data_IF_850002091249
#
_entry.id   IF_850002091249
#
_cell.length_a   1.000
_cell.length_b   1.000
_cell.length_c   1.000
_cell.angle_alpha   90.00
_cell.angle_beta   90.00
_cell.angle_gamma   90.00
#
_symmetry.space_group_name_H-M   'P 1'
#
loop_
_entity.id
_entity.type
_entity.pdbx_description
1 polymer ?
#
# COMPACT_ATOMS: atom_id res chain seq x y z
N UNK A 1 -3.29 -34.99 -1.97
CA UNK A 1 -2.63 -34.74 -0.28
C UNK A 1 -0.53 -34.33 -1.25
N UNK A 2 -0.25 -34.90 -1.79
CA UNK A 2 1.05 -35.03 -2.40
C UNK A 2 1.18 -33.77 -2.89
N UNK A 3 0.02 -33.25 -3.98
CA UNK A 3 -0.13 -31.75 -4.69
C UNK A 3 0.71 -30.02 -3.46
N UNK A 4 -0.25 -30.55 -2.15
CA UNK A 4 -0.29 -28.99 -1.60
C UNK A 4 1.20 -29.44 -0.41
N UNK A 5 1.53 -30.64 -0.33
CA UNK A 5 3.02 -31.16 0.17
C UNK A 5 4.13 -30.39 -0.88
N UNK A 6 3.56 -30.44 -1.83
CA UNK A 6 4.93 -30.34 -3.27
C UNK A 6 4.69 -28.61 -3.24
N UNK A 7 3.63 -27.62 -2.85
CA UNK A 7 3.45 -26.78 -3.01
C UNK A 7 4.22 -26.04 -1.66
N UNK A 8 4.05 -26.94 -0.65
CA UNK A 8 4.57 -25.90 0.57
C UNK A 8 6.44 -25.82 0.77
N UNK A 9 6.79 -27.18 0.04
CA UNK A 9 7.92 -27.34 -0.31
C UNK A 9 8.75 -26.66 -0.64
N UNK A 10 8.06 -26.09 -2.03
CA UNK A 10 8.31 -25.07 -3.01
C UNK A 10 8.55 -24.18 -2.49
N UNK A 11 7.43 -23.50 -1.59
CA UNK A 11 7.76 -22.26 -0.90
C UNK A 11 8.33 -21.89 0.07
N UNK A 12 8.70 -23.41 0.84
CA UNK A 12 10.20 -23.12 1.66
C UNK A 12 11.26 -23.22 0.94
N UNK A 13 11.40 -23.36 -0.21
CA UNK A 13 12.69 -23.29 -0.77
C UNK A 13 12.80 -22.11 -1.33
N UNK A 14 11.99 -21.38 -1.67
CA UNK A 14 12.24 -19.91 -2.34
C UNK A 14 12.52 -19.05 -1.02
N UNK A 15 11.60 -19.28 -0.11
CA UNK A 15 11.84 -18.74 1.15
C UNK A 15 13.56 -19.02 1.81
N UNK A 16 13.91 -20.19 2.08
CA UNK A 16 15.08 -20.22 2.69
C UNK A 16 16.22 -19.64 1.19
N UNK A 17 16.08 -19.87 -0.16
CA UNK A 17 17.01 -19.10 -0.89
C UNK A 17 16.48 -17.43 -1.11
N UNK A 18 15.70 -17.07 -0.64
CA UNK A 18 15.56 -15.56 0.06
C UNK A 18 16.38 -15.38 1.25
N UNK A 19 16.19 -15.83 2.19
CA UNK A 19 16.95 -15.93 3.57
C UNK A 19 18.33 -16.08 3.57
N UNK A 20 18.99 -16.74 2.37
CA UNK A 20 20.53 -16.71 2.45
C UNK A 20 20.79 -15.10 2.10
N UNK A 21 20.18 -14.40 1.85
CA UNK A 21 20.38 -13.01 1.44
C UNK A 21 21.08 -12.42 3.02
N UNK A 22 20.55 -13.08 3.69
CA UNK A 22 20.53 -12.42 5.34
C UNK A 22 21.82 -13.03 5.97
N UNK A 23 23.25 -12.50 6.30
CA UNK A 23 24.04 -12.88 6.76
C UNK A 23 23.91 -13.46 8.45
N UNK A 24 22.94 -12.69 9.29
CA UNK A 24 22.77 -13.29 10.21
C UNK A 24 21.83 -14.72 10.79
N UNK A 25 21.45 -14.97 9.38
CA UNK A 25 20.41 -16.17 9.40
C UNK A 25 21.29 -17.47 9.39
N UNK A 26 22.26 -17.05 7.98
CA UNK A 26 23.72 -18.24 8.02
C UNK A 26 24.16 -18.14 8.97
N UNK A 27 24.68 -17.60 10.08
CA UNK A 27 25.23 -17.95 11.10
C UNK A 27 24.38 -18.52 12.35
N UNK A 28 23.42 -18.39 12.55
CA UNK A 28 22.17 -18.77 13.19
C UNK A 28 22.15 -20.59 13.03
N UNK A 29 22.16 -20.46 11.46
CA UNK A 29 21.99 -22.03 10.88
C UNK A 29 22.90 -22.95 11.59
N UNK A 30 24.33 -22.15 11.31
CA UNK A 30 25.54 -23.02 11.63
C UNK A 30 25.59 -23.66 13.54
N UNK A 31 24.90 -22.62 14.12
CA UNK A 31 24.06 -22.97 15.55
C UNK A 31 23.17 -23.60 15.86
N UNK A 32 21.96 -24.19 14.90
CA UNK A 32 21.09 -24.00 15.06
C UNK A 32 20.77 -25.46 13.78
N UNK A 33 20.70 -26.77 14.31
CA UNK A 33 20.37 -27.57 12.63
C UNK A 33 19.24 -27.69 12.34
N UNK A 34 18.25 -26.35 12.18
CA UNK A 34 16.80 -26.37 12.08
C UNK A 34 16.87 -25.45 10.99
N UNK A 35 16.12 -25.93 9.34
CA UNK A 35 16.44 -24.64 8.48
C UNK A 35 15.86 -23.40 8.41
N UNK A 36 16.57 -22.64 7.78
CA UNK A 36 15.81 -20.95 7.95
C UNK A 36 14.19 -20.56 8.16
N UNK A 37 14.04 -21.18 6.87
CA UNK A 37 12.33 -21.62 6.64
C UNK A 37 11.58 -21.97 7.50
N UNK A 38 11.74 -22.90 8.31
CA UNK A 38 11.46 -23.35 9.74
C UNK A 38 11.41 -22.48 11.04
N UNK A 39 12.33 -21.68 11.08
CA UNK A 39 12.81 -20.48 11.99
C UNK A 39 12.05 -19.33 11.65
N UNK A 40 12.25 -19.08 10.61
CA UNK A 40 11.09 -17.59 10.09
C UNK A 40 9.49 -18.27 9.81
N UNK A 41 8.88 -19.25 9.92
CA UNK A 41 7.76 -19.74 10.06
C UNK A 41 7.43 -20.04 11.52
N UNK A 42 8.31 -20.34 12.62
CA UNK A 42 8.29 -20.11 14.29
C UNK A 42 7.98 -18.94 14.42
N UNK A 43 9.27 -18.21 14.12
CA UNK A 43 8.62 -16.49 14.73
C UNK A 43 7.17 -15.92 14.22
N UNK A 44 6.71 -16.41 12.74
CA UNK A 44 5.50 -15.61 12.39
C UNK A 44 4.76 -16.30 13.17
N UNK A 45 4.65 -17.53 13.21
CA UNK A 45 3.49 -18.26 13.79
C UNK A 45 3.22 -17.80 15.29
N UNK A 46 4.88 -17.74 16.09
CA UNK A 46 4.88 -16.99 17.60
C UNK A 46 4.56 -15.37 17.71
N UNK A 47 4.95 -14.78 16.56
CA UNK A 47 4.19 -13.50 16.84
C UNK A 47 2.93 -13.14 16.63
N UNK A 48 2.54 -14.17 15.40
CA UNK A 48 0.37 -14.37 15.32
C UNK A 48 0.08 -14.82 16.37
N UNK A 49 0.50 -16.02 17.38
CA UNK A 49 0.05 -16.24 19.03
C UNK A 49 -0.12 -15.08 20.17
N UNK A 50 1.23 -14.30 20.08
CA UNK A 50 0.91 -13.19 20.27
C UNK A 50 0.20 -12.14 20.68
N UNK A 51 -0.28 -12.21 18.98
CA UNK A 51 -1.21 -10.58 18.91
C UNK A 51 -2.88 -11.65 19.52
N UNK A 52 -2.76 -12.43 19.38
CA UNK A 52 -3.80 -13.40 19.03
C UNK A 52 -4.15 -13.19 20.44
N UNK A 53 -3.08 -13.83 21.69
CA UNK A 53 -3.36 -13.53 23.30
C UNK A 53 -3.32 -12.45 24.14
N UNK A 54 -2.61 -11.04 23.21
CA UNK A 54 -2.79 -9.65 23.83
C UNK A 54 -3.00 -9.47 25.20
N UNK A 55 -1.96 -10.17 25.93
CA UNK A 55 -1.69 -9.97 26.97
C UNK A 55 -0.98 -8.72 27.81
N UNK A 56 -1.58 -7.94 28.13
CA UNK A 56 -1.37 -6.45 28.77
C UNK A 56 -1.35 -5.66 27.40
N UNK A 57 -2.33 -5.73 26.47
CA UNK A 57 -2.27 -4.39 24.97
C UNK A 57 -0.79 -5.22 24.30
N UNK A 58 -0.08 -5.99 24.41
CA UNK A 58 0.92 -6.03 23.57
C UNK A 58 0.45 -6.71 22.42
N UNK A 59 -0.55 -7.20 21.75
CA UNK A 59 -1.15 -7.39 20.62
C UNK A 59 -1.57 -5.86 20.11
N UNK A 60 -1.97 -5.02 21.06
CA UNK A 60 -1.90 -3.46 19.75
C UNK A 60 -0.49 -3.30 19.34
N UNK A 61 0.26 -3.06 20.06
CA UNK A 61 1.76 -2.43 20.31
C UNK A 61 2.04 -3.55 18.79
N UNK A 62 1.96 -4.88 18.56
CA UNK A 62 2.37 -5.82 17.66
C UNK A 62 1.53 -5.77 16.51
N UNK A 63 -0.05 -5.31 16.34
CA UNK A 63 -0.41 -5.23 15.42
C UNK A 63 -0.22 -3.47 14.43
N UNK A 64 -0.18 -2.92 15.53
CA UNK A 64 0.30 -1.79 14.60
C UNK A 64 2.14 -1.54 14.22
N UNK A 65 2.61 -2.23 14.92
CA UNK A 65 4.11 -2.55 14.14
C UNK A 65 4.46 -3.38 12.94
N UNK A 66 3.45 -4.24 12.70
CA UNK A 66 2.87 -4.72 11.74
C UNK A 66 2.15 -3.90 10.65
N UNK A 67 1.39 -3.27 10.80
CA UNK A 67 0.51 -2.22 10.08
C UNK A 67 1.59 -0.91 9.75
N UNK A 68 2.50 -1.01 10.78
CA UNK A 68 3.72 0.32 10.10
C UNK A 68 4.51 -0.34 8.92
N UNK A 69 5.36 -1.32 9.51
CA UNK A 69 6.82 -1.85 8.85
C UNK A 69 6.23 -2.39 7.64
N UNK A 70 5.35 -3.45 7.44
CA UNK A 70 5.32 -4.03 5.95
C UNK A 70 4.96 -3.24 4.80
N UNK A 71 4.25 -2.02 5.21
CA UNK A 71 3.77 -1.55 4.07
C UNK A 71 4.84 -0.03 3.85
N UNK A 72 5.59 0.12 5.31
CA UNK A 72 6.38 1.26 5.24
C UNK A 72 7.53 1.13 4.47
N UNK A 73 8.21 -0.46 4.63
CA UNK A 73 9.26 -0.98 3.76
C UNK A 73 8.69 -1.20 2.02
N UNK A 74 7.47 -1.28 1.56
CA UNK A 74 7.10 -1.25 0.47
C UNK A 74 6.98 0.02 -0.18
N UNK A 75 6.28 1.17 0.55
CA UNK A 75 6.29 2.40 0.54
C UNK A 75 7.84 2.80 -0.11
N UNK A 76 9.14 2.19 0.62
CA UNK A 76 9.90 2.65 0.56
C UNK A 76 10.88 2.45 -1.15
N UNK A 77 10.21 0.92 -1.39
CA UNK A 77 10.81 0.57 -2.27
C UNK A 77 9.92 1.06 -3.65
N UNK A 78 8.69 1.66 -3.47
CA UNK A 78 7.96 2.26 -4.22
C UNK A 78 8.53 3.79 -4.79
N UNK A 79 9.08 4.35 -3.56
CA UNK A 79 9.74 5.50 -3.76
C UNK A 79 11.05 5.62 -4.42
N UNK A 80 12.06 4.46 -4.55
CA UNK A 80 12.91 4.05 -6.08
C UNK A 80 12.32 3.46 -6.59
N UNK A 81 11.07 3.38 -6.90
CA UNK A 81 10.92 2.84 -8.88
C UNK A 81 10.11 4.09 -9.28
N UNK A 82 10.21 4.28 -10.71
CA UNK A 82 9.95 5.44 -10.98
C UNK A 82 8.40 5.03 -11.72
N UNK A 83 7.05 4.91 -10.59
CA UNK A 83 5.96 4.84 -11.15
C UNK A 83 4.93 5.44 -9.87
N UNK A 84 3.49 5.91 -10.93
CA UNK A 84 2.70 6.78 -10.02
C UNK A 84 1.79 5.56 -9.26
N UNK A 85 1.65 4.73 -10.04
CA UNK A 85 -0.04 3.77 -9.43
C UNK A 85 0.36 3.42 -8.02
N UNK A 86 2.07 3.11 -7.71
CA UNK A 86 2.06 2.65 -6.22
C UNK A 86 1.55 3.41 -4.90
N UNK A 87 1.78 5.16 -5.71
CA UNK A 87 1.42 5.93 -4.65
C UNK A 87 -0.29 5.65 -4.01
N UNK A 88 -0.77 5.99 -5.10
CA UNK A 88 -2.24 5.75 -4.44
C UNK A 88 -2.62 4.92 -3.72
N UNK A 89 -1.59 3.70 -4.09
CA UNK A 89 -2.08 2.39 -2.66
C UNK A 89 -1.56 2.61 -1.70
N UNK A 90 -0.49 3.17 -1.58
CA UNK A 90 0.21 3.48 -0.10
C UNK A 90 -0.51 4.82 0.61
N UNK A 91 -0.77 6.03 -0.11
CA UNK A 91 -1.58 7.17 0.48
C UNK A 91 -2.89 6.13 1.11
N UNK A 92 -3.79 5.34 0.27
CA UNK A 92 -5.21 5.07 0.43
C UNK A 92 -4.89 4.17 2.15
N UNK A 93 -3.96 3.68 1.78
CA UNK A 93 -3.22 2.70 3.37
C UNK A 93 -2.69 3.23 4.21
N UNK A 94 -2.59 4.40 4.38
CA UNK A 94 -1.85 5.26 5.00
C UNK A 94 -3.16 5.70 6.27
N UNK A 95 -4.20 6.27 5.21
CA UNK A 95 -5.30 7.11 5.48
C UNK A 95 -6.03 5.91 6.31
N UNK A 96 -6.18 4.66 5.74
CA UNK A 96 -7.13 3.60 6.68
C UNK A 96 -6.22 3.36 7.71
N UNK A 97 -5.62 3.20 8.00
CA UNK A 97 -4.31 3.07 8.95
C UNK A 97 -4.75 4.15 10.10
N UNK A 98 -4.37 5.32 9.19
CA UNK A 98 -4.31 6.49 10.93
C UNK A 98 -6.17 7.19 11.08
N UNK A 99 -6.95 6.12 10.25
CA UNK A 99 -7.89 5.91 10.67
C UNK A 99 -9.10 5.51 11.60
N UNK A 100 -8.13 4.71 11.52
CA UNK A 100 -8.67 3.26 12.40
C UNK A 100 -7.55 3.15 13.81
N UNK A 101 -6.47 3.54 13.90
CA UNK A 101 -5.96 3.79 15.23
C UNK A 101 -6.46 5.24 15.61
N UNK A 102 -7.27 5.90 15.08
CA UNK A 102 -7.89 6.92 15.85
C UNK A 102 -9.14 7.06 16.19
N UNK A 103 -10.07 6.13 15.58
CA UNK A 103 -10.95 4.98 16.05
C UNK A 103 -10.88 4.22 17.14
N UNK A 104 -9.55 3.17 17.09
CA UNK A 104 -9.50 2.34 18.40
C UNK A 104 -9.08 3.36 19.72
N UNK A 105 -8.44 4.43 19.43
CA UNK A 105 -8.32 5.43 20.91
C UNK A 105 -9.81 5.95 21.39
N UNK A 106 -10.49 5.96 20.81
CA UNK A 106 -11.59 6.39 21.14
C UNK A 106 -12.81 5.03 21.79
N UNK A 107 -12.25 3.91 21.14
CA UNK A 107 -13.06 3.27 21.29
C UNK A 107 -11.94 1.77 22.27
N UNK A 108 -11.08 2.07 22.88
CA UNK A 108 -10.66 1.00 23.61
C UNK A 108 -11.55 0.82 24.59
N UNK A 109 -12.24 1.17 25.52
CA UNK A 109 -12.93 0.55 26.57
C UNK A 109 -14.00 -0.59 25.73
N UNK A 110 -14.81 -0.79 24.72
CA UNK A 110 -15.17 -1.30 23.87
C UNK A 110 -14.31 -2.24 23.13
N UNK A 111 -13.41 -2.51 22.48
CA UNK A 111 -12.22 -2.88 22.17
C UNK A 111 -11.81 -3.98 22.77
N UNK A 112 -11.40 -3.83 24.45
CA UNK A 112 -11.50 -4.53 25.45
C UNK A 112 -12.44 -5.68 25.44
N UNK A 113 -13.40 -5.71 25.22
CA UNK A 113 -14.48 -6.85 25.17
C UNK A 113 -14.48 -7.41 24.49
N UNK A 114 -13.86 -7.15 22.94
CA UNK A 114 -13.98 -7.84 21.43
C UNK A 114 -12.72 -8.60 21.54
N UNK A 115 -12.70 -10.21 21.59
CA UNK A 115 -11.68 -11.25 21.71
C UNK A 115 -11.35 -11.11 20.23
N UNK A 116 -10.08 -11.28 20.36
CA UNK A 116 -9.18 -11.29 19.02
C UNK A 116 -9.44 -10.35 18.02
N UNK A 117 -9.62 -8.99 18.41
CA UNK A 117 -9.98 -7.52 17.72
C UNK A 117 -8.20 -7.51 17.07
N UNK A 118 -6.97 -7.43 17.66
CA UNK A 118 -6.48 -7.25 17.35
C UNK A 118 -6.04 -8.03 16.37
N UNK A 119 -6.17 -9.20 16.10
CA UNK A 119 -5.69 -10.52 15.37
C UNK A 119 -6.51 -9.99 13.82
N UNK A 120 -7.52 -9.68 14.21
CA UNK A 120 -8.59 -9.52 12.92
C UNK A 120 -8.21 -7.59 12.55
N UNK A 121 -7.86 -6.90 12.95
CA UNK A 121 -7.13 -5.75 12.65
C UNK A 121 -5.72 -6.31 12.27
N UNK A 122 -4.89 -6.62 12.51
CA UNK A 122 -3.56 -7.11 11.48
C UNK A 122 -3.68 -7.87 10.47
N UNK A 123 -4.57 -8.87 10.47
CA UNK A 123 -4.71 -9.59 8.96
C UNK A 123 -5.81 -8.18 8.03
N UNK A 124 -6.39 -7.47 8.17
CA UNK A 124 -7.31 -6.77 7.09
C UNK A 124 -5.79 -5.45 7.15
N UNK A 125 -5.28 -5.00 8.30
CA UNK A 125 -3.87 -4.06 7.62
C UNK A 125 -3.10 -4.88 6.78
N UNK A 126 -2.45 -6.01 7.07
CA UNK A 126 -1.92 -7.24 5.57
C UNK A 126 -2.70 -6.98 4.49
N UNK A 127 -3.70 -7.14 5.00
CA UNK A 127 -4.80 -7.29 3.30
C UNK A 127 -4.53 -6.03 2.97
N UNK A 128 -4.43 -5.30 2.90
CA UNK A 128 -4.75 -3.84 2.53
C UNK A 128 -3.39 -3.22 2.11
N UNK A 129 -2.87 -3.81 3.07
CA UNK A 129 -1.05 -3.06 2.73
C UNK A 129 -0.15 -3.64 1.51
N UNK A 130 -0.57 -5.13 1.68
CA UNK A 130 0.56 -5.97 0.28
C UNK A 130 -0.31 -5.89 -0.95
N UNK A 131 0.84 -5.54 -1.84
CA UNK A 131 -0.30 -5.10 -3.14
C UNK A 131 -0.35 -6.23 -3.97
N UNK A 132 -0.05 -7.65 -3.79
CA UNK A 132 -0.37 -8.21 -4.48
C UNK A 132 -2.07 -8.64 -3.91
N UNK A 133 -3.05 -8.51 -2.78
CA UNK A 133 -3.96 -8.32 -2.62
C UNK A 133 -5.31 -7.72 -3.64
N UNK A 134 -4.55 -6.38 -3.75
CA UNK A 134 -5.61 -5.35 -4.13
C UNK A 134 -6.67 -4.67 -2.95
N UNK A 135 -6.55 -5.60 -2.18
CA UNK A 135 -7.13 -4.45 -0.95
C UNK A 135 -7.51 -2.96 -0.84
N UNK A 136 -6.09 -2.00 -0.89
CA UNK A 136 -6.22 -0.87 -1.00
C UNK A 136 -7.10 0.06 -1.96
N UNK A 137 -7.38 -1.23 -3.10
CA UNK A 137 -7.76 -0.93 -4.14
C UNK A 137 -10.05 -0.38 -3.67
N UNK A 138 -9.50 -2.03 -3.75
CA UNK A 138 -11.24 -1.91 -2.90
C UNK A 138 -11.49 -0.99 -1.73
N UNK A 139 -10.82 -0.53 -0.82
CA UNK A 139 -10.93 0.45 0.38
C UNK A 139 -11.29 1.67 -0.39
N UNK A 140 -10.68 1.98 -1.46
CA UNK A 140 -10.18 3.44 -2.55
C UNK A 140 -11.38 3.51 -2.91
N UNK A 141 -12.25 2.41 -3.57
CA UNK A 141 -13.54 2.58 -4.30
C UNK A 141 -14.61 2.98 -3.85
N UNK A 142 -14.75 2.24 -2.41
CA UNK A 142 -15.87 2.14 -1.65
C UNK A 142 -15.83 3.15 -0.52
N UNK A 143 -14.90 3.32 0.10
CA UNK A 143 -14.89 4.14 1.32
C UNK A 143 -14.17 5.68 0.94
N UNK A 144 -12.95 5.47 0.69
CA UNK A 144 -12.35 7.04 0.50
C UNK A 144 -12.41 7.92 -0.91
N UNK A 145 -12.63 7.63 -2.16
CA UNK A 145 -13.52 7.73 -3.21
C UNK A 145 -15.15 8.43 -2.73
N UNK A 146 -15.53 8.06 -2.34
CA UNK A 146 -17.09 8.77 -1.80
C UNK A 146 -16.50 9.99 -0.89
N UNK A 147 -15.85 9.85 0.12
CA UNK A 147 -15.62 10.67 1.25
C UNK A 147 -14.82 11.86 0.61
N UNK A 148 -13.79 11.34 -0.01
CA UNK A 148 -12.65 12.49 -0.63
C UNK A 148 -13.79 13.05 -1.64
N UNK A 149 -14.70 12.98 -2.51
CA UNK A 149 -15.73 13.86 -2.94
C UNK A 149 -16.63 14.81 -2.83
N UNK A 150 -17.00 14.35 -1.20
CA UNK A 150 -17.88 15.06 -0.30
C UNK A 150 -17.28 16.11 0.23
N UNK A 151 -15.68 16.08 1.00
CA UNK A 151 -15.02 16.57 1.81
C UNK A 151 -14.34 17.64 0.74
N UNK A 152 -13.29 17.16 -0.21
CA UNK A 152 -13.25 17.60 -1.06
C UNK A 152 -13.98 17.97 -1.72
N UNK A 153 -14.39 19.68 -1.98
CA UNK A 153 -15.27 19.87 -3.24
C UNK A 153 -14.03 20.21 -4.31
N UNK A 154 -14.21 18.54 -4.40
CA UNK A 154 -13.28 18.55 -6.08
C UNK A 154 -14.71 18.66 -7.49
N UNK A 155 -14.91 20.17 -7.12
CA UNK A 155 -15.52 20.43 -8.64
C UNK A 155 -14.64 19.93 -9.68
N UNK A 156 -14.83 19.37 -10.76
CA UNK A 156 -14.11 18.75 -11.77
C UNK A 156 -13.60 19.96 -12.61
N UNK A 157 -12.67 20.55 -11.98
CA UNK A 157 -11.45 21.24 -12.58
C UNK A 157 -10.42 20.72 -12.42
N UNK A 158 -10.03 20.10 -13.96
CA UNK A 158 -9.13 19.23 -13.91
C UNK A 158 -8.13 20.01 -13.34
N UNK A 159 -6.89 18.48 -13.09
CA UNK A 159 -5.46 19.11 -12.25
C UNK A 159 -4.82 20.11 -12.77
N UNK A 160 -3.47 20.42 -12.13
CA UNK A 160 -2.52 21.82 -12.75
C UNK A 160 -2.52 21.19 -14.53
N UNK A 161 -2.82 20.16 -14.50
CA UNK A 161 -2.14 19.90 -16.41
C UNK A 161 -3.54 20.01 -17.06
N UNK A 162 -4.91 20.62 -16.75
CA UNK A 162 -5.65 20.67 -17.38
C UNK A 162 -5.84 21.79 -17.45
N UNK A 163 -5.57 22.51 -16.64
CA UNK A 163 -5.80 24.33 -16.86
C UNK A 163 -4.75 24.63 -17.67
N UNK A 164 -3.67 24.26 -17.28
CA UNK A 164 -2.40 24.46 -18.55
C UNK A 164 -2.59 24.15 -20.14
N UNK A 165 -3.64 22.91 -19.92
CA UNK A 165 -3.61 22.32 -21.34
C UNK A 165 -4.82 23.29 -21.89
N UNK A 166 -5.92 24.15 -20.94
CA UNK A 166 -7.01 24.63 -21.01
C UNK A 166 -6.03 26.23 -22.03
N UNK A 167 -5.66 26.34 -20.88
CA UNK A 167 -4.62 27.69 -21.39
C UNK A 167 -3.62 27.67 -22.68
N UNK A 168 -3.30 26.83 -23.10
CA UNK A 168 -2.22 26.51 -23.93
C UNK A 168 -2.75 26.55 -25.11
N UNK A 169 -4.15 25.60 -25.10
CA UNK A 169 -4.89 25.73 -26.25
C UNK A 169 -5.86 27.03 -26.62
N UNK A 170 -6.47 27.88 -25.82
CA UNK A 170 -6.82 28.89 -25.93
C UNK A 170 -5.49 30.35 -26.69
N UNK A 171 -4.35 29.92 -25.87
CA UNK A 171 -3.49 30.49 -26.56
C UNK A 171 -3.39 30.30 -27.80
N UNK A 172 -3.01 29.17 -28.49
CA UNK A 172 -3.43 28.89 -29.70
C UNK A 172 -4.23 29.30 -30.89
N UNK A 173 -5.27 28.92 -29.87
CA UNK A 173 -6.47 29.54 -31.35
C UNK A 173 -6.77 31.01 -30.81
N UNK A 174 -5.81 31.90 -30.05
CA UNK A 174 -6.27 33.23 -29.93
C UNK A 174 -4.71 33.82 -31.25
N UNK A 175 -3.44 33.01 -31.46
CA UNK A 175 -2.43 33.14 -32.15
C UNK A 175 -3.00 33.03 -33.78
N UNK A 176 -3.90 31.55 -33.95
CA UNK A 176 -4.21 31.74 -34.93
C UNK A 176 -5.47 32.25 -35.72
N UNK A 177 -6.43 33.54 -34.91
CA UNK A 177 -6.90 34.40 -35.29
C UNK A 177 -6.41 35.63 -35.32
N UNK A 178 -5.08 35.76 -35.04
CA UNK A 178 -4.27 36.98 -35.79
C UNK A 178 -3.47 36.91 -36.20
N UNK A 179 -3.14 35.37 -37.42
CA UNK A 179 -2.38 35.54 -38.28
C UNK A 179 -3.19 36.09 -39.67
N UNK A 180 -2.71 37.65 -40.32
CA UNK A 180 -3.56 38.39 -41.12
C UNK A 180 -3.20 37.37 -42.15
N UNK A 181 -4.26 37.38 -43.03
CA UNK A 181 -3.92 36.34 -44.21
C UNK A 181 -3.47 36.98 -45.04
N UNK A 182 -2.02 36.73 -45.37
CA UNK A 182 -1.31 37.17 -46.50
C UNK A 182 -1.65 37.82 -47.44
N UNK A 183 -1.92 38.92 -48.28
CA UNK A 183 -2.23 39.54 -49.17
C UNK A 183 -1.84 38.43 -50.50
N UNK A 184 -2.24 37.57 -51.23
CA UNK A 184 -2.30 37.42 -52.35
C UNK A 184 -1.65 37.88 -53.88
N UNK A 185 -0.42 38.65 -53.35
CA UNK A 185 -0.18 39.31 -54.62
C UNK A 185 -0.23 38.76 -56.29
N UNK A 186 -1.65 38.39 -56.98
CA UNK A 186 -1.61 38.48 -58.05
C UNK A 186 -0.69 38.97 -59.23
N UNK A 187 0.16 38.33 -59.89
CA UNK A 187 0.88 38.12 -60.71
C UNK A 187 0.17 38.39 -61.87
N UNK A 188 -0.56 38.97 -62.53
CA UNK A 188 -1.20 38.95 -63.82
C UNK A 188 -0.27 39.81 -65.31
N UNK A 189 0.50 38.85 -65.59
CA UNK A 189 1.12 39.66 -66.96
C UNK A 189 2.11 40.18 -66.98
#
# INVERSE_FOLDING_TARGET
MSQIIDQVQAALQNIDKELEKYPALKELEKQIPVPKSYILLGFVGFYFILIFLNIGGIGQLLSNIAGLVIPGYYSLLALETPGKADDTQYLTYWVVFATLNVFEFWSKAILYWVPFYYLFKTAFLLYIGLPQYGGAELVYKALVKPLAQKLVNIHPQGGPSDSLKAQAQSAVNAAENHIPQGHSTGVSH
#
